data_IF_735508480053
#
_entry.id   IF_735508480053
#
_cell.length_a   1.000
_cell.length_b   1.000
_cell.length_c   1.000
_cell.angle_alpha   90.00
_cell.angle_beta   90.00
_cell.angle_gamma   90.00
#
_symmetry.space_group_name_H-M   'P 1'
#
loop_
_entity.id
_entity.type
_entity.pdbx_description
1 polymer ?
#
# COMPACT_ATOMS: atom_id res chain seq x y z
N UNK A 1 -6.45 -6.55 -10.40
CA UNK A 1 -5.51 -6.87 -9.68
C UNK A 1 -6.20 -7.75 -8.65
N UNK A 2 -5.38 -8.59 -8.26
CA UNK A 2 -5.70 -9.30 -6.92
C UNK A 2 -4.85 -8.79 -5.59
N UNK A 3 -5.75 -7.17 -5.71
CA UNK A 3 -6.09 -6.61 -4.56
C UNK A 3 -4.49 -7.23 -3.28
N UNK A 4 -3.92 -5.97 -3.64
CA UNK A 4 -2.38 -5.72 -2.45
C UNK A 4 -1.82 -6.86 -1.50
N UNK A 5 -1.05 -7.34 -1.61
CA UNK A 5 -0.41 -7.61 -0.09
C UNK A 5 0.98 -8.63 -1.00
N UNK A 6 1.75 -8.05 -2.14
CA UNK A 6 3.14 -8.76 -1.98
C UNK A 6 3.74 -7.95 -0.51
N UNK A 7 4.59 -9.13 0.31
CA UNK A 7 4.75 -8.42 1.69
C UNK A 7 5.88 -8.48 1.96
N UNK A 8 6.35 -7.23 2.34
CA UNK A 8 8.09 -6.97 2.58
C UNK A 8 8.56 -7.28 3.59
N UNK A 9 9.14 -7.89 4.44
CA UNK A 9 9.75 -7.99 5.30
C UNK A 9 10.23 -7.20 5.85
N UNK A 10 11.47 -6.41 4.96
CA UNK A 10 12.20 -5.28 5.54
C UNK A 10 11.73 -4.04 5.74
N UNK A 11 9.82 -4.19 6.63
CA UNK A 11 9.21 -2.83 6.95
C UNK A 11 10.82 -2.24 8.44
N UNK A 12 11.89 -3.50 8.51
CA UNK A 12 12.96 -3.06 9.65
C UNK A 12 12.80 -1.85 9.91
N UNK A 13 12.76 -0.86 9.14
CA UNK A 13 12.99 0.91 9.11
C UNK A 13 11.96 1.92 9.85
N UNK A 14 10.54 0.69 9.68
CA UNK A 14 9.13 1.08 9.86
C UNK A 14 8.03 0.66 10.82
N UNK A 15 7.56 -0.55 10.63
CA UNK A 15 6.39 -1.41 11.16
C UNK A 15 6.95 -2.69 11.40
N UNK A 16 8.42 -3.08 11.27
CA UNK A 16 9.08 -4.17 12.31
C UNK A 16 10.40 -4.07 12.69
N UNK A 17 11.08 -4.88 12.90
CA UNK A 17 12.57 -5.13 13.42
C UNK A 17 13.26 -5.69 12.64
N UNK A 18 14.76 -6.01 12.20
CA UNK A 18 15.55 -7.39 11.78
C UNK A 18 14.76 -8.12 12.45
N UNK A 19 14.84 -8.60 13.77
CA UNK A 19 14.22 -9.92 14.34
C UNK A 19 13.09 -9.93 13.73
N UNK A 20 12.13 -9.05 14.23
CA UNK A 20 10.66 -9.32 13.59
C UNK A 20 10.07 -8.07 12.45
N UNK A 21 10.60 -8.76 11.39
CA UNK A 21 10.15 -8.22 10.52
C UNK A 21 8.69 -7.63 10.12
N UNK A 22 8.24 -6.32 9.97
CA UNK A 22 6.65 -6.24 9.71
C UNK A 22 6.29 -6.90 8.48
N UNK A 23 5.26 -5.90 8.04
CA UNK A 23 4.47 -5.77 6.98
C UNK A 23 3.37 -4.72 6.05
N UNK A 24 4.10 -4.71 4.94
CA UNK A 24 4.16 -3.77 3.78
C UNK A 24 3.49 -3.74 2.81
N UNK A 25 2.72 -3.07 2.39
CA UNK A 25 2.40 -3.44 0.76
C UNK A 25 2.94 -3.19 -0.21
N UNK A 26 2.84 -3.91 -1.05
CA UNK A 26 3.91 -4.03 -2.37
C UNK A 26 3.07 -4.34 -3.72
N UNK A 27 2.40 -3.69 -5.15
CA UNK A 27 2.09 -4.04 -6.18
C UNK A 27 2.73 -5.39 -6.78
N UNK A 28 2.20 -6.59 -7.37
CA UNK A 28 2.69 -7.58 -8.04
C UNK A 28 1.64 -7.59 -9.41
N UNK A 29 2.28 -7.95 -10.37
CA UNK A 29 1.96 -8.09 -11.83
C UNK A 29 0.65 -9.05 -11.68
N UNK A 30 -0.41 -9.06 -12.48
CA UNK A 30 -1.71 -9.79 -12.04
C UNK A 30 -2.34 -9.85 -13.63
N UNK A 31 -2.42 -11.55 -13.88
CA UNK A 31 -3.82 -11.18 -15.06
C UNK A 31 -5.36 -10.87 -14.91
N UNK A 32 -5.43 -10.38 -13.97
CA UNK A 32 -6.79 -10.00 -13.46
C UNK A 32 -6.98 -8.30 -14.15
N UNK A 33 -8.29 -7.82 -14.59
CA UNK A 33 -8.48 -6.15 -15.17
C UNK A 33 -8.94 -5.42 -14.23
N UNK A 34 -8.89 -6.10 -12.77
CA UNK A 34 -9.48 -5.10 -11.65
C UNK A 34 -8.35 -3.73 -11.54
N UNK A 35 -8.87 -3.03 -11.08
CA UNK A 35 -7.73 -1.23 -10.64
C UNK A 35 -7.40 -1.86 -9.56
N UNK A 36 -6.17 -0.60 -8.98
CA UNK A 36 -5.36 -0.69 -7.70
C UNK A 36 -6.07 0.74 -7.59
N UNK A 37 -6.77 1.31 -6.39
CA UNK A 37 -7.05 2.37 -5.92
C UNK A 37 -6.25 2.87 -5.28
N UNK A 38 -5.72 4.22 -5.44
CA UNK A 38 -4.76 4.82 -4.78
C UNK A 38 -4.88 6.42 -4.97
N UNK A 39 -3.86 7.25 -4.38
CA UNK A 39 -3.81 8.76 -4.33
C UNK A 39 -2.22 9.00 -5.68
N UNK A 40 -2.83 9.76 -6.65
CA UNK A 40 -1.85 10.96 -7.74
C UNK A 40 -1.04 12.03 -7.14
N UNK A 41 -0.21 11.91 -6.35
CA UNK A 41 0.48 13.68 -6.04
C UNK A 41 1.25 13.93 -7.06
N UNK A 42 0.85 15.08 -7.72
CA UNK A 42 1.64 16.13 -8.59
C UNK A 42 2.69 16.91 -7.75
N UNK A 43 4.23 16.71 -8.20
CA UNK A 43 5.02 17.67 -7.44
C UNK A 43 5.53 18.92 -8.25
N UNK A 44 5.42 19.74 -7.82
CA UNK A 44 5.81 21.35 -8.31
C UNK A 44 7.08 20.95 -8.87
N UNK A 45 7.06 21.49 -10.27
CA UNK A 45 8.84 21.03 -10.72
C UNK A 45 9.92 21.63 -10.17
N UNK A 46 9.99 22.63 -9.43
CA UNK A 46 11.18 22.76 -8.72
C UNK A 46 11.49 21.76 -6.88
N UNK A 47 10.68 21.42 -6.78
CA UNK A 47 10.60 20.37 -6.22
C UNK A 47 10.76 18.67 -6.10
N UNK A 48 10.84 18.84 -7.53
CA UNK A 48 10.86 17.32 -7.83
C UNK A 48 12.24 16.55 -7.40
N UNK A 49 13.09 17.07 -7.79
CA UNK A 49 14.31 16.68 -7.76
C UNK A 49 14.70 16.14 -5.97
N UNK A 50 14.23 16.89 -5.10
CA UNK A 50 14.35 17.07 -3.57
C UNK A 50 13.51 16.04 -2.95
N UNK A 51 12.09 15.80 -3.75
CA UNK A 51 11.24 15.02 -3.09
C UNK A 51 11.87 13.82 -4.07
N UNK A 52 12.17 13.47 -5.02
CA UNK A 52 12.71 12.40 -5.48
C UNK A 52 13.94 11.56 -4.48
N UNK A 53 15.10 12.71 -4.53
CA UNK A 53 15.96 12.31 -3.37
C UNK A 53 15.39 11.98 -2.18
N UNK A 54 14.53 12.32 -1.15
CA UNK A 54 13.69 12.24 -0.11
C UNK A 54 12.93 10.50 -0.28
N UNK A 55 12.08 10.27 -1.27
CA UNK A 55 11.72 9.01 -1.62
C UNK A 55 12.82 7.91 -2.16
N UNK A 56 13.50 8.08 -2.95
CA UNK A 56 14.51 7.14 -2.78
C UNK A 56 15.73 6.42 -1.65
N UNK A 57 15.38 7.50 -0.84
CA UNK A 57 15.83 7.44 0.72
C UNK A 57 15.22 6.41 1.03
N UNK A 58 13.82 6.19 1.44
CA UNK A 58 12.83 5.87 2.28
C UNK A 58 12.39 4.34 1.68
N UNK A 59 12.66 4.46 -0.13
CA UNK A 59 11.87 3.03 -0.32
C UNK A 59 13.43 2.56 -0.63
N UNK A 60 14.71 2.43 -0.45
CA UNK A 60 15.92 2.22 -0.37
C UNK A 60 16.03 0.65 -0.55
N UNK A 61 15.06 0.16 0.53
CA UNK A 61 15.36 -1.09 0.21
C UNK A 61 14.03 -2.46 -0.49
N UNK A 62 14.87 -2.04 -1.72
CA UNK A 62 14.52 -3.01 -2.87
C UNK A 62 13.25 -2.55 -3.65
N UNK A 63 12.86 -1.46 -3.32
CA UNK A 63 11.59 -1.12 -4.43
C UNK A 63 12.05 -0.20 -5.83
N UNK A 64 11.80 -0.67 -6.83
CA UNK A 64 12.24 -0.28 -8.02
C UNK A 64 11.30 1.06 -8.73
N UNK A 65 11.69 2.01 -9.26
CA UNK A 65 10.91 3.23 -10.21
C UNK A 65 10.45 2.49 -11.26
N UNK A 66 8.80 2.34 -11.32
CA UNK A 66 7.88 2.07 -12.51
C UNK A 66 7.24 2.97 -13.17
N UNK A 67 7.13 3.22 -14.39
CA UNK A 67 6.34 4.41 -14.83
C UNK A 67 5.07 3.44 -15.36
N UNK A 68 3.84 4.30 -14.91
CA UNK A 68 2.63 3.41 -15.18
C UNK A 68 1.75 4.20 -15.92
N UNK A 69 0.64 3.59 -16.35
CA UNK A 69 -0.61 4.62 -16.35
C UNK A 69 -1.49 4.66 -15.29
N UNK A 70 -1.92 5.85 -14.57
CA UNK A 70 -2.28 6.25 -13.63
C UNK A 70 -4.18 6.61 -14.24
N UNK A 71 -5.01 5.96 -14.00
CA UNK A 71 -6.27 6.95 -14.36
C UNK A 71 -7.14 7.43 -13.02
N UNK A 72 -7.50 8.81 -13.26
CA UNK A 72 -8.21 9.36 -12.43
C UNK A 72 -9.56 9.47 -12.56
N UNK A 73 -10.79 9.37 -11.34
CA UNK A 73 -12.13 9.59 -11.88
C UNK A 73 -12.32 11.28 -11.33
N UNK A 74 -11.15 12.22 -11.46
CA UNK A 74 -11.76 13.23 -11.46
C UNK A 74 -13.09 13.97 -12.11
N UNK A 75 -14.34 14.99 -11.43
CA UNK A 75 -15.50 15.02 -12.68
C UNK A 75 -14.45 15.90 -13.31
N UNK A 76 -15.03 15.90 -14.67
CA UNK A 76 -14.86 16.81 -15.57
C UNK A 76 -14.38 18.23 -15.66
N UNK A 77 -15.30 18.28 -15.04
CA UNK A 77 -14.83 20.06 -14.44
C UNK A 77 -13.40 20.51 -13.97
N UNK A 78 -13.10 19.55 -13.10
CA UNK A 78 -11.73 19.17 -12.92
C UNK A 78 -10.85 18.58 -13.48
N UNK A 79 -11.28 18.31 -14.13
CA UNK A 79 -9.81 17.31 -15.43
C UNK A 79 -9.57 17.70 -16.35
N UNK A 80 -10.46 18.99 -16.99
CA UNK A 80 -9.95 19.58 -18.11
C UNK A 80 -8.55 19.72 -18.24
N UNK A 81 -7.58 19.94 -17.71
CA UNK A 81 -6.06 20.15 -17.44
C UNK A 81 -5.43 19.08 -17.12
N UNK A 82 -5.94 17.87 -16.85
CA UNK A 82 -5.39 16.69 -16.29
C UNK A 82 -5.38 15.31 -17.32
N UNK A 83 -4.10 15.35 -17.86
CA UNK A 83 -4.94 14.10 -18.84
C UNK A 83 -4.97 12.58 -18.45
N UNK A 84 -5.91 12.15 -19.01
CA UNK A 84 -6.12 10.79 -18.44
C UNK A 84 -6.14 9.61 -19.10
N UNK A 85 -5.16 9.01 -19.48
CA UNK A 85 -4.17 8.64 -18.10
C UNK A 85 -3.10 9.43 -17.87
N UNK A 86 -2.76 9.72 -16.60
CA UNK A 86 -1.36 10.02 -15.86
C UNK A 86 -0.54 9.64 -16.32
N UNK A 87 0.96 9.92 -16.69
CA UNK A 87 2.18 9.19 -16.77
C UNK A 87 2.74 9.27 -15.31
N UNK A 88 2.54 8.12 -14.40
CA UNK A 88 2.77 8.73 -13.10
C UNK A 88 4.30 7.69 -13.00
N UNK A 89 5.27 7.80 -11.51
CA UNK A 89 6.15 7.10 -11.53
C UNK A 89 5.70 6.10 -9.92
N UNK A 90 5.68 4.70 -9.92
CA UNK A 90 5.15 4.28 -8.89
C UNK A 90 6.41 3.20 -8.21
N UNK A 91 6.67 3.18 -6.97
CA UNK A 91 7.89 2.21 -6.35
C UNK A 91 7.04 0.91 -6.00
N UNK A 92 7.61 0.05 -6.60
CA UNK A 92 7.73 -1.52 -6.28
C UNK A 92 8.09 -2.20 -6.17
N UNK A 93 8.39 -2.94 -5.05
CA UNK A 93 9.07 -3.92 -4.23
C UNK A 93 8.68 -5.48 -5.28
N UNK A 94 9.83 -5.51 -6.45
CA UNK A 94 9.29 -7.02 -6.97
C UNK A 94 9.62 -7.95 -6.37
N UNK A 95 9.33 -9.41 -6.96
CA UNK A 95 9.23 -10.47 -6.43
C UNK A 95 10.86 -10.82 -6.68
N UNK A 96 11.62 -10.13 -7.50
CA UNK A 96 13.40 -10.84 -7.34
C UNK A 96 14.02 -9.73 -6.04
N UNK A 97 13.15 -9.03 -5.42
CA UNK A 97 13.45 -8.45 -4.45
C UNK A 97 13.85 -9.46 -2.82
N UNK A 98 15.38 -9.66 -2.25
CA UNK A 98 15.22 -10.88 -1.49
C UNK A 98 14.47 -10.73 -0.14
N UNK A 99 13.93 -9.64 0.09
CA UNK A 99 12.92 -9.15 1.11
C UNK A 99 11.34 -9.00 0.43
N UNK A 100 11.56 -9.85 -0.67
CA UNK A 100 9.70 -10.36 -1.15
C UNK A 100 9.33 -11.65 0.00
N UNK A 101 8.56 -11.46 1.11
CA UNK A 101 7.89 -13.17 1.48
C UNK A 101 6.58 -12.90 0.62
N UNK A 102 6.42 -14.42 0.06
CA UNK A 102 6.00 -14.73 -0.98
C UNK A 102 4.11 -14.57 -0.34
N UNK A 103 2.96 -15.10 -1.01
CA UNK A 103 1.79 -15.07 -0.36
C UNK A 103 1.83 -15.55 1.07
N UNK A 104 1.45 -15.17 2.13
CA UNK A 104 1.17 -15.71 3.51
C UNK A 104 0.45 -17.65 3.23
N UNK A 105 1.24 -17.96 4.46
CA UNK A 105 -0.06 -19.35 4.82
C UNK A 105 -1.66 -19.24 4.92
N UNK A 106 -1.75 -18.11 5.23
CA UNK A 106 -3.16 -17.75 5.34
C UNK A 106 -3.70 -16.22 5.52
N UNK A 107 -5.04 -15.98 5.84
CA UNK A 107 -4.79 -14.14 5.99
C UNK A 107 -5.39 -14.15 7.48
N UNK A 108 -5.49 -15.34 7.73
CA UNK A 108 -5.08 -15.28 9.82
C UNK A 108 -4.05 -15.21 10.32
N UNK A 109 -2.86 -16.11 9.58
CA UNK A 109 -1.73 -16.23 9.71
C UNK A 109 -0.99 -14.56 9.66
N UNK A 110 -1.09 -14.31 8.20
CA UNK A 110 -0.76 -12.77 8.08
C UNK A 110 -1.31 -11.94 9.07
N UNK A 111 -2.62 -11.77 9.35
CA UNK A 111 -3.52 -10.92 10.40
C UNK A 111 -2.67 -10.96 12.08
N UNK A 112 -2.23 -11.96 12.54
CA UNK A 112 -1.62 -11.98 13.51
C UNK A 112 -0.13 -11.50 14.01
N UNK A 113 0.70 -12.17 12.73
CA UNK A 113 2.12 -11.38 12.41
C UNK A 113 1.84 -9.48 12.71
N UNK A 114 1.07 -8.92 11.97
CA UNK A 114 0.91 -7.51 11.73
C UNK A 114 0.41 -6.94 12.95
N UNK A 115 -0.53 -7.44 13.79
CA UNK A 115 -0.85 -7.61 15.36
C UNK A 115 0.79 -7.62 16.08
N UNK A 116 1.08 -8.32 16.24
CA UNK A 116 2.52 -9.00 16.56
C UNK A 116 3.58 -7.86 16.16
N UNK A 117 3.47 -7.14 14.82
CA UNK A 117 4.65 -6.63 14.83
C UNK A 117 4.39 -4.56 14.63
N UNK A 118 5.80 -4.26 15.58
CA UNK A 118 6.21 -3.24 15.74
C UNK A 118 7.50 -3.01 15.04
N UNK A 119 7.48 -1.22 14.69
CA UNK A 119 8.74 -0.95 13.81
C UNK A 119 9.17 0.31 14.16
N UNK A 120 9.83 1.23 14.06
CA UNK A 120 10.25 2.74 14.43
C UNK A 120 9.50 3.65 14.09
N UNK A 121 8.33 3.31 13.07
CA UNK A 121 7.41 4.31 12.76
C UNK A 121 5.86 4.19 13.44
N UNK A 122 5.80 3.06 14.09
CA UNK A 122 4.62 2.33 15.08
C UNK A 122 4.28 1.12 14.70
N UNK A 123 3.53 0.73 15.95
CA UNK A 123 2.31 -0.42 14.99
C UNK A 123 2.59 -0.98 13.71
N UNK A 124 2.77 -2.37 13.20
CA UNK A 124 2.25 -2.71 11.63
C UNK A 124 0.50 -2.39 12.25
N UNK A 125 -0.25 -2.78 12.95
CA UNK A 125 -1.60 -2.82 12.88
C UNK A 125 -2.38 -1.49 12.35
N UNK A 126 -1.49 -0.39 12.87
CA UNK A 126 -2.12 0.71 12.41
C UNK A 126 -1.89 1.47 11.14
N UNK A 127 -0.83 1.24 10.18
CA UNK A 127 -0.21 0.70 9.03
C UNK A 127 -1.70 0.45 8.54
N UNK A 128 -2.22 -1.15 9.14
CA UNK A 128 -3.14 -1.80 8.14
C UNK A 128 -4.69 -1.01 8.36
N UNK A 129 -4.74 -0.52 9.23
CA UNK A 129 -5.94 0.30 10.10
C UNK A 129 -6.02 1.43 8.76
N UNK A 130 -4.98 2.66 9.07
CA UNK A 130 -4.98 3.53 8.55
C UNK A 130 -5.26 3.32 6.80
N UNK A 131 -4.83 2.13 6.10
CA UNK A 131 -4.52 1.86 4.69
C UNK A 131 -5.87 1.78 4.90
N UNK A 132 -6.48 0.37 5.32
CA UNK A 132 -7.97 0.42 5.36
C UNK A 132 -9.21 1.55 5.25
N UNK A 133 -8.87 2.08 6.26
CA UNK A 133 -9.75 3.41 6.38
C UNK A 133 -9.41 4.93 5.27
N UNK A 134 -8.43 4.53 4.38
CA UNK A 134 -7.82 5.48 3.81
C UNK A 134 -8.73 4.83 1.84
N UNK A 135 -8.71 4.05 1.78
CA UNK A 135 -9.57 2.79 0.54
C UNK A 135 -10.61 3.23 0.64
N UNK A 136 -11.38 3.11 1.73
CA UNK A 136 -12.74 3.00 2.37
C UNK A 136 -13.48 4.71 1.70
N UNK A 137 -12.66 6.09 2.51
CA UNK A 137 -12.74 7.10 2.64
C UNK A 137 -12.08 7.35 0.72
N UNK A 138 -11.88 6.69 -0.01
CA UNK A 138 -10.84 7.19 -1.19
C UNK A 138 -12.45 7.51 -2.50
N UNK A 139 -12.55 6.38 -2.86
CA UNK A 139 -14.15 6.17 -3.52
C UNK A 139 -14.95 5.24 -3.22
N UNK A 140 -16.41 5.36 -3.94
CA UNK A 140 -17.56 4.25 -3.56
C UNK A 140 -16.91 3.19 -3.39
N UNK A 141 -15.83 3.26 -5.01
CA UNK A 141 -16.01 2.10 -5.47
C UNK A 141 -14.03 1.27 -5.41
N UNK A 142 -13.57 2.77 -4.65
CA UNK A 142 -11.89 1.88 -3.85
C UNK A 142 -11.83 0.82 -2.90
N UNK A 143 -13.38 0.01 -2.94
CA UNK A 143 -13.07 -1.17 -2.51
C UNK A 143 -11.71 -2.27 -2.75
N UNK A 144 -10.71 -2.78 -1.63
CA UNK A 144 -10.25 -3.71 -1.78
C UNK A 144 -10.52 -4.61 -1.05
N UNK A 145 -11.02 -6.10 -1.39
CA UNK A 145 -10.96 -7.25 -0.47
C UNK A 145 -10.01 -7.80 0.26
N UNK A 146 -8.74 -7.82 -0.16
CA UNK A 146 -7.90 -8.18 0.46
C UNK A 146 -7.62 -7.41 1.95
N UNK A 147 -7.47 -5.94 1.39
CA UNK A 147 -7.18 -5.19 2.64
C UNK A 147 -8.42 -5.41 3.34
N UNK A 148 -9.67 -5.26 3.24
CA UNK A 148 -10.87 -5.42 3.58
C UNK A 148 -10.58 -6.72 5.01
N UNK A 149 -10.32 -7.79 3.84
CA UNK A 149 -10.63 -8.94 4.71
C UNK A 149 -9.50 -9.29 5.70
N UNK A 150 -8.02 -8.45 5.35
CA UNK A 150 -7.42 -8.58 6.50
C UNK A 150 -7.33 -7.59 7.62
N UNK A 151 -8.09 -6.61 7.35
CA UNK A 151 -8.30 -5.71 8.46
C UNK A 151 -9.52 -6.24 9.36
N UNK A 152 -10.16 -6.87 8.38
CA UNK A 152 -11.60 -7.79 9.35
C UNK A 152 -10.92 -8.69 10.10
N UNK A 153 -9.95 -9.25 10.08
CA UNK A 153 -9.55 -10.85 10.96
C UNK A 153 -8.70 -10.12 11.57
N UNK A 154 -7.84 -8.92 11.72
CA UNK A 154 -6.95 -8.55 12.73
C UNK A 154 -7.48 -7.93 13.38
N UNK A 155 -9.04 -7.40 13.14
CA UNK A 155 -9.84 -6.90 14.08
C UNK A 155 -11.09 -7.70 14.75
N UNK A 156 -11.11 -8.84 14.35
CA UNK A 156 -11.91 -10.25 14.89
C UNK A 156 -10.68 -10.88 15.88
N UNK A 157 -9.37 -10.96 15.54
CA UNK A 157 -8.62 -11.89 16.56
C UNK A 157 -8.34 -10.50 17.74
N UNK A 158 -7.97 -9.24 17.98
CA UNK A 158 -8.43 -8.33 18.50
C UNK A 158 -9.66 -8.32 19.70
N UNK A 159 -10.87 -9.05 18.96
CA UNK A 159 -12.11 -8.60 20.10
C UNK A 159 -13.00 -7.08 20.03
N UNK A 160 -12.42 -6.54 18.64
CA UNK A 160 -13.38 -5.38 18.12
C UNK A 160 -14.00 -5.42 16.77
N UNK A 161 -14.68 -4.61 16.67
CA UNK A 161 -15.78 -4.12 15.56
C UNK A 161 -15.24 -3.03 14.44
N UNK A 162 -14.54 -3.37 13.69
CA UNK A 162 -14.32 -2.10 12.65
C UNK A 162 -15.39 -1.65 12.30
N UNK A 163 -15.63 -0.23 12.25
CA UNK A 163 -16.82 0.41 12.11
C UNK A 163 -16.85 0.73 10.48
N UNK A 164 -17.93 0.63 10.06
CA UNK A 164 -18.38 0.94 8.53
C UNK A 164 -17.88 2.54 8.83
N UNK A 165 -17.03 3.27 7.57
CA UNK A 165 -16.80 4.27 7.09
C UNK A 165 -18.17 4.75 6.59
N UNK A 166 -19.00 5.76 7.84
CA UNK A 166 -20.28 6.19 7.22
C UNK A 166 -20.39 5.97 5.61
#
# INVERSE_FOLDING_TARGET
MDKLTGLIPNSEDHRGTPEAPGRVVTLIAHETDEPVWGAAYLIAPAEVERIKAYLDLREINGYTIHRHPVYHNLPREESEDVPNPISAIVYIGTPDNPQFVGPPESIHALAQHILNSRGPSGENKEYLYNLYTALEQLAPEAHDSHITELANTAAEIEGRLLKDPN
#
